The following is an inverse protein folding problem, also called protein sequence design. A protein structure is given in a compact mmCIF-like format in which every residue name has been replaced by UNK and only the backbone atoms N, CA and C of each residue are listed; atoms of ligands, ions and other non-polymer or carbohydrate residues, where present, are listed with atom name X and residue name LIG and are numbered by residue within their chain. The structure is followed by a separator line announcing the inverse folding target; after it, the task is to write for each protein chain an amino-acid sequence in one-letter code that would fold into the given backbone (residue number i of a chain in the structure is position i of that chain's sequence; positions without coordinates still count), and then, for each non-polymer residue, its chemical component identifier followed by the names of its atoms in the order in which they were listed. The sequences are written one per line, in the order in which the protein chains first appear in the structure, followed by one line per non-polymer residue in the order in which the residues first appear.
data_IF_281645663172
#
_entry.id   IF_281645663172
#
_cell.length_a   1.000
_cell.length_b   1.000
_cell.length_c   1.000
_cell.angle_alpha   90.00
_cell.angle_beta   90.00
_cell.angle_gamma   90.00
#
_symmetry.space_group_name_H-M   'P 1'
#
loop_
_entity.id
_entity.type
_entity.pdbx_description
1 polymer ?
#
# COMPACT_ATOMS: atom_id res chain seq x y z
N UNK A 1 14.57 18.35 14.67
CA UNK A 1 14.89 17.97 15.35
C UNK A 1 13.91 16.51 14.43
N UNK A 2 14.30 15.72 13.90
CA UNK A 2 13.75 14.88 13.14
C UNK A 2 13.33 13.74 13.93
N UNK A 3 12.06 13.71 13.83
CA UNK A 3 11.12 12.89 14.74
C UNK A 3 11.46 11.52 14.18
N UNK A 4 11.92 10.68 14.94
CA UNK A 4 12.18 8.97 15.00
C UNK A 4 11.17 8.37 14.73
N UNK A 5 11.29 7.95 13.29
CA UNK A 5 10.33 7.25 12.63
C UNK A 5 9.73 5.97 13.16
N UNK A 6 9.37 5.81 14.35
CA UNK A 6 8.61 4.75 14.82
C UNK A 6 8.09 3.71 13.91
N UNK A 7 9.02 2.72 13.58
CA UNK A 7 8.32 1.34 12.45
C UNK A 7 6.98 0.71 13.28
N UNK A 8 5.71 0.31 13.07
CA UNK A 8 5.09 -0.23 13.84
C UNK A 8 5.98 -1.71 14.19
N UNK A 9 5.84 -2.21 15.21
CA UNK A 9 6.31 -3.38 15.68
C UNK A 9 5.71 -4.63 15.11
N UNK A 10 6.25 -5.48 15.14
CA UNK A 10 5.43 -7.02 14.74
C UNK A 10 4.16 -7.58 15.33
N UNK A 11 3.96 -7.05 17.17
CA UNK A 11 2.97 -7.44 17.27
C UNK A 11 1.52 -5.91 16.90
N UNK A 12 1.75 -4.95 16.50
CA UNK A 12 1.20 -4.09 16.10
C UNK A 12 0.89 -4.01 14.44
N UNK A 13 1.45 -4.76 14.29
CA UNK A 13 1.16 -5.17 12.27
C UNK A 13 0.17 -6.56 12.62
N UNK A 14 0.30 -7.48 13.13
CA UNK A 14 -0.35 -8.70 13.67
C UNK A 14 -1.63 -7.85 14.30
N UNK A 15 -1.78 -7.05 15.35
CA UNK A 15 -2.79 -6.57 15.87
C UNK A 15 -4.24 -5.70 14.50
N UNK A 16 -3.38 -5.06 13.60
CA UNK A 16 -3.98 -5.06 12.19
C UNK A 16 -4.08 -5.92 11.47
N UNK A 17 -3.53 -6.76 11.75
CA UNK A 17 -3.82 -7.50 9.99
C UNK A 17 -4.92 -8.56 10.76
N UNK A 18 -5.48 -9.11 11.59
CA UNK A 18 -6.56 -9.52 12.67
C UNK A 18 -7.73 -8.86 12.63
N UNK A 19 -7.39 -7.48 12.55
CA UNK A 19 -8.86 -6.19 12.51
C UNK A 19 -8.85 -5.64 11.22
N UNK A 20 -7.93 -5.58 10.17
CA UNK A 20 -8.05 -4.81 9.25
C UNK A 20 -9.52 -6.04 8.20
N UNK A 21 -9.94 -5.31 7.24
CA UNK A 21 -10.62 -5.40 5.76
C UNK A 21 -9.28 -5.67 4.64
N UNK A 22 -9.78 -6.77 3.64
CA UNK A 22 -8.48 -6.85 2.61
C UNK A 22 -7.73 -5.44 2.11
N UNK A 23 -8.78 -5.18 2.07
CA UNK A 23 -7.75 -3.73 1.79
C UNK A 23 -6.83 -3.12 1.99
N UNK A 24 -7.09 -2.75 3.58
CA UNK A 24 -6.10 -2.18 4.33
C UNK A 24 -4.98 -3.52 5.11
N UNK A 25 -5.21 -4.53 5.34
CA UNK A 25 -4.35 -5.46 5.21
C UNK A 25 -2.79 -5.75 4.44
N UNK A 26 -3.42 -5.65 2.92
CA UNK A 26 -3.11 -4.91 1.72
C UNK A 26 -1.59 -4.12 1.72
N UNK A 27 -2.67 -2.99 2.23
CA UNK A 27 -1.62 -1.62 2.36
C UNK A 27 -0.78 -2.02 3.31
N UNK A 28 -1.13 -2.57 4.94
CA UNK A 28 0.11 -2.60 5.63
C UNK A 28 0.85 -3.64 5.87
N UNK A 29 0.93 -4.76 4.28
CA UNK A 29 2.02 -5.45 4.22
C UNK A 29 2.89 -5.07 3.31
N UNK A 30 2.29 -3.85 2.12
CA UNK A 30 2.95 -3.28 1.28
C UNK A 30 3.74 -2.32 2.03
N UNK A 31 3.01 -1.47 2.79
CA UNK A 31 4.02 -0.69 3.63
C UNK A 31 5.34 -1.52 4.62
N UNK A 32 5.41 -2.63 5.47
CA UNK A 32 5.83 -3.11 6.55
C UNK A 32 6.99 -4.41 5.61
N UNK A 33 6.22 -5.19 4.68
CA UNK A 33 7.36 -6.05 4.02
C UNK A 33 7.85 -5.54 3.11
N UNK A 34 7.18 -4.85 1.92
CA UNK A 34 7.61 -3.91 0.73
C UNK A 34 8.76 -2.47 1.22
N UNK A 35 8.31 -1.96 2.43
CA UNK A 35 8.45 -0.40 2.85
C UNK A 35 8.38 0.56 1.62
N UNK A 36 7.11 0.37 1.23
CA UNK A 36 6.33 1.89 0.81
C UNK A 36 5.86 2.35 1.05
N UNK A 37 6.09 3.74 1.30
CA UNK A 37 5.58 5.01 1.83
C UNK A 37 3.97 5.14 1.69
N UNK A 38 3.34 5.55 2.19
CA UNK A 38 1.70 5.75 1.92
C UNK A 38 1.49 6.42 0.62
N UNK A 39 2.31 7.64 0.51
CA UNK A 39 2.42 8.21 -1.34
C UNK A 39 2.70 7.31 -2.19
N UNK A 40 3.48 6.02 -1.87
CA UNK A 40 4.16 5.09 -3.00
C UNK A 40 2.70 4.15 -2.96
N UNK A 41 1.90 3.40 -1.96
CA UNK A 41 0.93 2.74 -2.12
C UNK A 41 -0.42 3.06 -2.39
N UNK A 42 -0.61 4.30 -2.37
CA UNK A 42 -1.88 5.11 -2.79
C UNK A 42 -2.20 5.04 -4.16
N UNK A 43 -0.20 5.14 -5.13
CA UNK A 43 -0.68 5.50 -6.34
C UNK A 43 0.20 3.89 -7.16
N UNK A 44 -0.45 3.07 -6.38
CA UNK A 44 -0.12 1.39 -7.03
C UNK A 44 -1.46 1.44 -8.13
N UNK A 45 -1.18 1.19 -9.25
CA UNK A 45 -1.69 0.46 -10.36
C UNK A 45 -2.11 -1.12 -10.44
N UNK A 46 -3.20 -1.74 -11.31
CA UNK A 46 -2.94 -2.68 -11.29
C UNK A 46 -1.15 -3.45 -12.27
N UNK A 47 -1.39 -2.64 -13.03
CA UNK A 47 0.07 -3.44 -13.60
C UNK A 47 1.59 -3.15 -12.80
N UNK A 48 1.44 -2.69 -11.66
CA UNK A 48 2.33 -2.40 -11.04
C UNK A 48 2.98 -3.60 -9.90
N UNK A 49 1.89 -4.54 -9.81
CA UNK A 49 1.87 -5.52 -8.80
C UNK A 49 2.09 -7.09 -9.95
N UNK A 50 3.16 -7.80 -10.04
CA UNK A 50 3.68 -8.96 -10.47
C UNK A 50 3.55 -9.85 -9.83
N UNK A 51 2.59 -10.48 -9.43
CA UNK A 51 2.63 -11.55 -8.53
C UNK A 51 3.30 -13.16 -9.16
N UNK A 52 3.57 -13.86 -10.33
CA UNK A 52 3.97 -14.15 -11.05
C UNK A 52 5.60 -13.97 -10.85
N UNK A 53 5.99 -13.18 -10.95
CA UNK A 53 7.47 -12.60 -10.42
C UNK A 53 8.00 -12.40 -9.49
N UNK A 54 7.15 -12.54 -8.31
CA UNK A 54 7.12 -12.21 -7.03
C UNK A 54 7.45 -11.02 -6.99
N UNK A 55 7.21 -9.28 -7.63
CA UNK A 55 8.36 -8.05 -7.56
C UNK A 55 6.68 -7.22 -7.48
N UNK A 56 7.20 -6.16 -7.06
CA UNK A 56 6.37 -4.32 -7.26
C UNK A 56 7.19 -3.39 -7.63
N UNK A 57 6.51 -3.23 -8.71
CA UNK A 57 7.47 -1.93 -9.45
C UNK A 57 6.77 -0.63 -8.79
N UNK A 58 7.25 0.30 -8.27
CA UNK A 58 7.28 1.19 -7.79
C UNK A 58 7.96 2.80 -8.49
N UNK A 59 7.31 3.79 -8.68
CA UNK A 59 7.74 4.75 -8.55
C UNK A 59 8.64 5.57 -7.95
N UNK A 60 9.72 5.94 -8.20
CA UNK A 60 10.66 6.38 -7.52
C UNK A 60 10.49 7.95 -7.56
N UNK A 61 10.13 8.68 -6.28
CA UNK A 61 9.98 10.06 -5.88
C UNK A 61 11.09 11.20 -6.36
N UNK A 62 12.12 10.17 -6.26
CA UNK A 62 13.59 11.19 -5.92
C UNK A 62 13.88 12.10 -7.13
N UNK A 63 13.51 13.60 -6.55
CA UNK A 63 13.61 14.59 -7.77
C UNK A 63 15.36 14.98 -8.21
N UNK A 64 15.76 14.12 -8.60
CA UNK A 64 17.41 14.40 -9.13
C UNK A 64 17.17 14.12 -10.54
N UNK A 65 17.82 15.77 -11.20
CA UNK A 65 17.45 15.71 -12.58
C UNK A 65 18.51 14.66 -13.31
N UNK A 66 19.00 14.16 -12.76
CA UNK A 66 20.42 12.80 -12.93
C UNK A 66 19.67 11.54 -12.76
N UNK A 67 18.42 11.22 -12.39
CA UNK A 67 18.04 10.07 -11.43
C UNK A 67 17.80 9.60 -12.85
N UNK A 68 18.60 8.36 -13.39
CA UNK A 68 17.97 7.68 -14.60
C UNK A 68 16.89 6.42 -14.09
N UNK A 69 16.57 6.03 -12.96
CA UNK A 69 15.68 5.19 -12.94
C UNK A 69 14.79 6.03 -11.78
N UNK A 70 13.56 6.26 -12.75
CA UNK A 70 12.24 6.39 -12.04
C UNK A 70 11.06 5.39 -11.74
N UNK A 71 11.54 4.35 -12.06
CA UNK A 71 11.02 3.16 -11.04
C UNK A 71 12.40 2.23 -10.43
N UNK A 72 11.82 1.35 -9.59
CA UNK A 72 12.85 0.62 -8.79
C UNK A 72 11.55 -1.06 -8.39
N UNK A 73 12.30 -1.72 -8.85
CA UNK A 73 11.59 -3.05 -8.49
C UNK A 73 11.95 -3.67 -7.44
N UNK A 74 10.73 -4.01 -6.44
CA UNK A 74 10.96 -4.62 -5.05
C UNK A 74 10.65 -6.05 -5.29
N UNK A 75 11.25 -6.44 -4.15
CA UNK A 75 10.86 -8.11 -4.26
C UNK A 75 9.60 -8.26 -3.27
N UNK A 76 8.23 -8.98 -3.00
CA UNK A 76 7.87 -9.10 -2.51
C UNK A 76 7.28 -10.50 -1.97
N UNK A 77 7.04 -10.31 -0.58
CA UNK A 77 6.69 -11.47 0.13
C UNK A 77 5.49 -12.50 -0.41
N UNK A 78 5.46 -13.73 -0.08
CA UNK A 78 4.14 -14.91 -0.41
C UNK A 78 3.08 -14.12 0.35
N UNK A 79 3.00 -13.97 1.76
CA UNK A 79 1.99 -12.94 2.38
C UNK A 79 1.65 -11.86 1.68
N UNK A 80 2.61 -10.71 0.81
CA UNK A 80 1.89 -9.91 0.11
C UNK A 80 1.20 -10.28 -1.17
N UNK A 81 1.42 -11.67 -1.83
CA UNK A 81 0.72 -12.32 -3.18
C UNK A 81 -0.80 -13.01 -2.42
N UNK A 82 -0.66 -13.28 -0.97
CA UNK A 82 -2.32 -13.93 -0.60
C UNK A 82 -2.67 -12.74 -0.17
N UNK A 83 -2.08 -11.91 0.28
CA UNK A 83 -3.08 -10.46 0.48
C UNK A 83 -3.53 -10.36 -0.70
N UNK A 84 -2.22 -9.68 -1.69
CA UNK A 84 -2.96 -9.38 -3.25
C UNK A 84 -4.45 -10.32 -3.24
N UNK A 85 -4.00 -11.47 -3.22
CA UNK A 85 -5.39 -12.08 -3.79
C UNK A 85 -6.46 -12.53 -3.19
N UNK A 86 -6.38 -12.25 -1.85
CA UNK A 86 -7.98 -12.13 -1.20
C UNK A 86 -8.26 -10.61 -1.32
N UNK A 87 -7.32 -9.47 -1.64
CA UNK A 87 -8.09 -8.25 -1.59
C UNK A 87 -8.78 -8.62 -3.28
N UNK A 88 -8.16 -8.98 -4.34
CA UNK A 88 -8.64 -8.53 -5.45
C UNK A 88 -9.79 -9.98 -5.65
N UNK A 89 -10.13 -10.78 -4.88
CA UNK A 89 -11.55 -11.40 -4.42
C UNK A 89 -12.20 -10.17 -4.15
N UNK A 90 -12.03 -9.58 -2.92
CA UNK A 90 -13.17 -8.64 -2.37
C UNK A 90 -13.04 -7.34 -2.65
N UNK A 91 -12.22 -6.91 -3.70
CA UNK A 91 -12.50 -5.01 -3.59
C UNK A 91 -13.75 -4.95 -4.76
N UNK A 92 -14.34 -3.99 -4.75
CA UNK A 92 -15.49 -3.42 -5.10
C UNK A 92 -14.73 -1.97 -5.86
N UNK A 93 -15.13 -2.05 -7.00
CA UNK A 93 -14.67 -0.75 -7.56
C UNK A 93 -13.11 -0.44 -8.32
N UNK A 94 -12.19 -1.56 -8.23
CA UNK A 94 -11.02 -1.76 -9.06
C UNK A 94 -11.44 -2.35 -10.33
N UNK A 95 -10.78 -1.95 -11.53
CA UNK A 95 -10.86 -1.94 -12.67
C UNK A 95 -9.69 -2.88 -12.68
N UNK A 96 -9.95 -5.09 -12.72
CA UNK A 96 -8.58 -5.61 -12.96
C UNK A 96 -8.00 -5.79 -14.32
N UNK A 97 -8.78 -5.31 -15.33
CA UNK A 97 -8.65 -5.67 -17.07
C UNK A 97 -7.99 -4.21 -17.08
N UNK A 98 -8.13 -3.10 -16.77
CA UNK A 98 -7.27 -1.46 -16.76
C UNK A 98 -5.76 -1.90 -16.50
N UNK A 99 -5.06 -2.20 -16.98
CA UNK A 99 -3.05 -1.72 -16.09
C UNK A 99 -3.09 -0.29 -15.66
N UNK A 100 -3.93 0.67 -16.28
CA UNK A 100 -3.72 1.76 -15.20
C UNK A 100 -4.81 2.04 -14.06
N UNK A 101 -5.79 1.10 -13.88
CA UNK A 101 -6.52 1.52 -12.70
C UNK A 101 -5.70 1.39 -11.68
N UNK A 102 -5.77 2.40 -10.56
CA UNK A 102 -5.85 2.54 -8.93
C UNK A 102 -6.10 1.07 -8.27
N UNK A 103 -4.82 0.84 -7.54
CA UNK A 103 -5.24 -0.44 -7.24
C UNK A 103 -5.94 -0.10 -5.81
N UNK A 104 -6.21 0.89 -5.16
CA UNK A 104 -6.57 1.43 -4.15
C UNK A 104 -7.46 3.07 -4.75
N UNK A 105 -8.65 2.38 -5.32
CA UNK A 105 -9.41 3.56 -5.44
C UNK A 105 -9.96 4.28 -4.59
N UNK A 106 -10.66 5.88 -4.66
CA UNK A 106 -11.25 6.24 -4.10
C UNK A 106 -12.11 5.82 -2.83
N UNK A 107 -12.13 6.51 -1.36
CA UNK A 107 -13.39 6.16 -0.83
C UNK A 107 -14.90 6.89 -0.99
N UNK A 108 -15.66 6.47 -1.45
CA UNK A 108 -17.00 7.05 -1.71
C UNK A 108 -16.79 7.81 -3.43
N UNK A 109 -17.72 9.20 -3.22
CA UNK A 109 -17.59 9.74 -4.34
C UNK A 109 -16.95 10.87 -3.91
N UNK A 110 -15.49 10.61 -3.83
CA UNK A 110 -14.69 11.50 -3.96
C UNK A 110 -13.96 11.73 -5.74
N UNK A 111 -14.26 13.16 -5.74
CA UNK A 111 -13.52 13.56 -6.98
C UNK A 111 -11.67 13.37 -7.11
N UNK A 112 -11.29 12.36 -6.24
CA UNK A 112 -9.81 12.08 -6.24
C UNK A 112 -10.07 10.52 -7.10
N UNK A 113 -8.84 10.66 -8.39
CA UNK A 113 -8.34 8.83 -8.86
C UNK A 113 -8.09 7.97 -8.03
N UNK A 114 -7.39 7.88 -6.64
CA UNK A 114 -6.87 7.05 -5.81
C UNK A 114 -7.35 7.49 -4.00
N UNK A 115 -7.11 6.38 -3.54
CA UNK A 115 -7.80 6.43 -2.01
C UNK A 115 -6.58 7.52 -1.66
N UNK A 116 -7.27 8.57 -0.60
CA UNK A 116 -6.60 9.66 -0.16
C UNK A 116 -5.70 8.95 1.42
N UNK A 117 -4.57 9.94 1.31
CA UNK A 117 -3.45 9.44 2.21
C UNK A 117 -4.02 9.56 3.64
N UNK A 118 -4.81 10.52 3.56
CA UNK A 118 -5.29 10.62 5.22
C UNK A 118 -6.71 9.57 5.44
N UNK A 119 -7.39 9.03 4.77
CA UNK A 119 -7.95 7.98 4.63
C UNK A 119 -7.11 6.47 5.64
N UNK A 120 -6.06 6.55 4.68
CA UNK A 120 -5.14 5.03 4.93
C UNK A 120 -4.82 5.82 5.98
N UNK A 121 -4.14 6.78 6.98
CA UNK A 121 -3.85 7.27 8.18
C UNK A 121 -4.61 7.08 9.10
N UNK A 122 -6.02 7.10 9.12
CA UNK A 122 -7.36 7.60 9.82
C UNK A 122 -7.41 6.08 9.71
N UNK A 123 -7.57 4.93 9.44
CA UNK A 123 -8.00 3.77 9.52
C UNK A 123 -7.31 3.16 10.09
N UNK A 124 -5.84 3.16 9.42
CA UNK A 124 -4.47 2.32 9.92
C UNK A 124 -4.59 2.51 11.87
N UNK A 125 -4.61 4.04 11.96
CA UNK A 125 -4.69 4.40 13.57
C UNK A 125 -5.60 3.29 14.48
N UNK A 126 -6.95 3.56 13.67
CA UNK A 126 -8.68 2.69 14.02
C UNK A 126 -7.97 1.73 14.05
N UNK A 127 -7.48 0.63 13.65
CA UNK A 127 -7.43 -0.78 13.53
C UNK A 127 -6.21 -1.09 14.81
N UNK A 128 -5.10 0.03 14.86
CA UNK A 128 -3.79 0.01 15.84
C UNK A 128 -4.44 0.17 17.44
N UNK A 129 -5.38 1.09 17.43
CA UNK A 129 -6.45 1.44 18.83
C UNK A 129 -5.17 3.01 19.10
N UNK A 130 -4.59 3.64 17.88
CA UNK A 130 -3.86 5.16 17.88
C UNK A 130 -2.15 4.92 18.09
N UNK A 131 -1.99 3.63 18.00
CA UNK A 131 0.12 3.45 18.57
C UNK A 131 0.45 3.38 17.55
N UNK A 132 -0.15 3.72 16.26
CA UNK A 132 0.30 3.55 15.32
C UNK A 132 0.32 4.51 14.33
N UNK A 133 1.57 5.83 13.74
CA UNK A 133 1.45 6.51 12.87
C UNK A 133 2.25 6.13 11.41
N UNK A 134 1.32 5.71 10.80
CA UNK A 134 1.96 5.33 8.96
C UNK A 134 2.50 6.21 8.67
N UNK A 135 3.77 6.13 7.79
CA UNK A 135 4.56 7.41 7.42
C UNK A 135 4.51 7.25 5.91
#
# INVERSE_FOLDING_TARGET
MVSDIELPTRQQLDLLLSRANAKYQLIALLMMDAGLRVTEVVRLQVKHVRPMEQQLVVFSLKKRAHSKDKFRKIPITSRIIEAYANYRRRAKGVDWNDPEAYLFPPSGQSGQAHLSRKSVYRRIMKYTNNTVNPH
#
